data_IF_929050941902
#
_entry.id   IF_929050941902
#
_cell.length_a   1.000
_cell.length_b   1.000
_cell.length_c   1.000
_cell.angle_alpha   90.00
_cell.angle_beta   90.00
_cell.angle_gamma   90.00
#
_symmetry.space_group_name_H-M   'P 1'
#
loop_
_entity.id
_entity.type
_entity.pdbx_description
1 polymer ?
#
# COMPACT_ATOMS: atom_id res chain seq x y z
N UNK A 1 28.88 11.75 -8.13
CA UNK A 1 27.46 11.55 -8.47
C UNK A 1 26.32 11.09 -7.49
N UNK A 2 25.68 12.11 -7.61
CA UNK A 2 24.51 12.00 -6.19
C UNK A 2 23.67 10.81 -7.17
N UNK A 3 23.79 9.66 -6.12
CA UNK A 3 22.55 8.59 -6.63
C UNK A 3 21.57 9.06 -6.16
N UNK A 4 20.41 9.20 -7.25
CA UNK A 4 18.92 9.46 -7.19
C UNK A 4 18.25 8.25 -5.76
N UNK A 5 18.32 8.67 -4.82
CA UNK A 5 17.58 7.78 -3.41
C UNK A 5 15.85 7.21 -4.62
N UNK A 6 16.07 6.06 -5.07
CA UNK A 6 14.39 5.73 -4.73
C UNK A 6 13.25 5.88 -3.86
N UNK A 7 12.04 6.25 -4.31
CA UNK A 7 10.98 6.54 -3.67
C UNK A 7 10.39 6.23 -3.82
N UNK A 8 9.14 5.17 -2.62
CA UNK A 8 7.73 4.59 -3.03
C UNK A 8 6.65 5.31 -2.48
N UNK A 9 5.68 4.99 -3.09
CA UNK A 9 4.40 6.06 -2.21
C UNK A 9 3.50 4.68 -1.11
N UNK A 10 3.48 5.76 0.12
CA UNK A 10 2.75 4.51 1.09
C UNK A 10 1.21 4.22 1.00
N UNK A 11 0.95 3.33 0.06
CA UNK A 11 -0.23 3.64 -0.75
C UNK A 11 -0.72 3.95 -1.80
N UNK A 12 -2.01 4.51 -2.31
CA UNK A 12 -2.56 4.89 -3.35
C UNK A 12 -3.83 6.21 -2.86
N UNK A 13 -3.45 7.21 -4.09
CA UNK A 13 -4.76 7.84 -4.18
C UNK A 13 -4.93 8.10 -5.77
N UNK A 14 -6.80 7.77 -6.13
CA UNK A 14 -7.04 7.96 -6.98
C UNK A 14 -6.34 8.90 -7.84
N UNK A 15 -6.67 8.98 -9.05
CA UNK A 15 -6.49 10.39 -9.75
C UNK A 15 -7.15 11.72 -9.28
N UNK A 16 -8.33 11.56 -9.16
CA UNK A 16 -9.27 12.38 -9.03
C UNK A 16 -9.39 12.65 -7.62
N UNK A 17 -8.89 12.25 -6.57
CA UNK A 17 -8.14 12.49 -5.22
C UNK A 17 -7.05 13.08 -5.23
N UNK A 18 -7.38 14.28 -4.07
CA UNK A 18 -6.10 15.11 -3.78
C UNK A 18 -6.09 14.80 -2.20
N UNK A 19 -4.86 15.81 -1.88
CA UNK A 19 -4.45 15.34 -0.12
C UNK A 19 -3.36 14.49 -0.18
N UNK A 20 -3.25 14.28 0.98
CA UNK A 20 -2.05 14.00 1.59
C UNK A 20 -1.45 12.45 1.33
N UNK A 21 -0.23 12.17 1.09
CA UNK A 21 0.16 10.74 0.77
C UNK A 21 1.46 10.59 1.22
N UNK A 22 2.46 9.56 1.76
CA UNK A 22 2.95 9.53 2.76
C UNK A 22 4.06 8.62 1.34
N UNK A 23 5.72 9.11 1.66
CA UNK A 23 6.61 8.85 0.58
C UNK A 23 7.60 7.96 0.81
N UNK A 24 8.20 7.52 0.94
CA UNK A 24 9.18 6.82 1.93
C UNK A 24 10.66 6.11 0.88
N UNK A 25 11.95 6.29 1.66
CA UNK A 25 13.26 5.22 0.41
C UNK A 25 13.21 4.23 1.19
N UNK A 26 12.64 3.34 2.02
CA UNK A 26 12.84 2.09 2.79
C UNK A 26 11.23 1.47 2.00
N UNK A 27 11.60 0.55 1.23
CA UNK A 27 11.03 -0.71 0.83
C UNK A 27 10.09 -1.21 1.50
N UNK A 28 10.47 -1.43 3.12
CA UNK A 28 9.26 -2.33 3.79
C UNK A 28 8.43 -1.72 3.91
N UNK A 29 8.15 -0.12 4.11
CA UNK A 29 6.79 0.55 4.64
C UNK A 29 5.71 0.60 3.97
N UNK A 30 5.84 0.13 2.43
CA UNK A 30 4.68 -0.46 1.64
C UNK A 30 4.15 -1.33 1.92
N UNK A 31 5.02 -2.85 1.92
CA UNK A 31 4.46 -4.22 2.73
C UNK A 31 3.78 -4.28 3.53
N UNK A 32 4.48 -3.47 5.00
CA UNK A 32 4.38 -3.32 6.34
C UNK A 32 3.20 -2.35 6.64
N UNK A 33 2.81 -1.81 5.87
CA UNK A 33 1.50 -0.69 6.16
C UNK A 33 0.82 -0.94 5.63
N UNK A 34 0.35 -1.14 4.24
CA UNK A 34 -0.43 -1.86 3.28
C UNK A 34 -0.93 -3.27 3.50
N UNK A 35 -0.36 -4.12 4.39
CA UNK A 35 -0.97 -5.39 4.82
C UNK A 35 -2.25 -4.86 5.65
N UNK A 36 -3.77 -5.51 5.35
CA UNK A 36 -4.98 -5.05 5.29
C UNK A 36 -4.94 -5.37 6.98
N UNK A 37 -4.70 -6.36 7.65
CA UNK A 37 -4.69 -6.76 8.49
C UNK A 37 -5.09 -5.43 9.88
N UNK A 38 -3.75 -4.65 9.45
CA UNK A 38 -3.72 -3.32 10.20
C UNK A 38 -4.60 -2.23 10.23
N UNK A 39 -5.36 -1.96 9.60
CA UNK A 39 -6.88 -1.39 9.18
C UNK A 39 -6.49 0.29 9.80
N UNK A 40 -5.34 0.58 8.94
CA UNK A 40 -4.77 1.89 9.43
C UNK A 40 -5.80 3.11 8.64
N UNK A 41 -6.20 4.28 9.78
CA UNK A 41 -6.79 4.96 9.32
C UNK A 41 -6.61 5.82 8.36
N UNK A 42 -8.04 6.46 7.16
CA UNK A 42 -7.87 7.36 6.11
C UNK A 42 -8.84 8.26 6.61
N UNK A 43 -8.49 9.43 6.86
CA UNK A 43 -9.67 10.38 7.01
C UNK A 43 -9.63 11.25 5.85
N UNK A 44 -11.20 11.37 5.11
CA UNK A 44 -11.41 12.06 3.68
C UNK A 44 -12.39 13.28 4.24
N UNK A 45 -12.68 14.55 3.80
CA UNK A 45 -13.37 15.19 3.41
C UNK A 45 -14.06 14.81 2.07
N UNK A 46 -15.26 14.74 1.99
CA UNK A 46 -16.12 14.47 1.07
C UNK A 46 -17.38 15.74 0.82
N UNK A 47 -16.94 15.99 -0.68
CA UNK A 47 -18.29 17.05 -1.09
C UNK A 47 -18.93 16.36 -2.47
N UNK A 48 -20.30 16.46 -1.95
CA UNK A 48 -21.14 15.46 -3.23
C UNK A 48 -22.04 16.62 -3.36
N UNK A 49 -22.98 15.87 -4.93
CA UNK A 49 -23.34 17.20 -5.28
C UNK A 49 -24.87 17.24 -5.16
N UNK A 50 -25.49 16.60 -3.98
CA UNK A 50 -26.83 17.19 -3.28
C UNK A 50 -26.42 17.23 -1.89
N UNK A 51 -27.76 17.27 -1.08
CA UNK A 51 -27.43 17.17 0.19
C UNK A 51 -27.37 16.19 0.84
N UNK A 52 -26.69 15.41 1.95
CA UNK A 52 -26.34 14.33 2.82
C UNK A 52 -27.90 14.46 3.23
N UNK A 53 -28.38 13.44 3.58
CA UNK A 53 -29.55 13.02 4.73
C UNK A 53 -28.69 12.78 5.87
N UNK A 54 -29.16 12.41 7.01
CA UNK A 54 -28.89 11.68 8.33
C UNK A 54 -28.80 10.46 8.06
N UNK A 55 -29.83 9.70 7.20
CA UNK A 55 -30.10 8.32 6.79
C UNK A 55 -28.98 7.81 5.59
N UNK A 56 -28.26 8.66 5.07
CA UNK A 56 -27.01 8.40 4.30
C UNK A 56 -26.07 8.21 4.68
N UNK A 57 -25.60 9.31 6.10
CA UNK A 57 -24.55 9.27 6.71
C UNK A 57 -24.90 7.98 7.77
N UNK A 58 -25.82 7.24 8.15
CA UNK A 58 -26.04 6.67 9.16
C UNK A 58 -25.80 4.62 8.04
N UNK A 59 -26.51 4.98 7.02
CA UNK A 59 -25.49 3.74 5.80
C UNK A 59 -24.30 4.13 5.65
N UNK A 60 -23.78 5.09 5.27
CA UNK A 60 -22.32 4.83 5.42
C UNK A 60 -21.60 4.65 6.54
N UNK A 61 -22.09 4.63 7.99
CA UNK A 61 -21.56 4.04 9.02
C UNK A 61 -21.79 3.30 9.13
N UNK A 62 -22.65 2.65 8.64
CA UNK A 62 -23.01 0.85 9.18
C UNK A 62 -22.46 -0.27 7.57
N UNK A 63 -21.94 0.44 6.97
CA UNK A 63 -21.23 0.12 5.66
C UNK A 63 -22.23 -0.70 4.34
N UNK A 64 -21.76 0.37 3.44
CA UNK A 64 -22.98 0.20 2.36
C UNK A 64 -22.24 -0.70 0.78
N UNK A 65 -23.10 -1.70 0.36
CA UNK A 65 -22.72 -2.95 -0.70
C UNK A 65 -22.43 -2.08 -1.70
N UNK A 66 -21.16 -2.52 -1.50
CA UNK A 66 -20.38 -2.01 -3.23
C UNK A 66 -19.68 -2.88 -3.98
N UNK A 67 -19.75 -2.82 -5.64
CA UNK A 67 -19.18 -3.55 -6.29
C UNK A 67 -17.57 -3.16 -6.74
N UNK A 68 -16.44 -3.62 -6.55
CA UNK A 68 -15.28 -3.23 -6.56
C UNK A 68 -14.74 -3.90 -7.37
N UNK A 69 -13.88 -3.31 -8.17
CA UNK A 69 -12.83 -4.46 -9.59
C UNK A 69 -11.40 -4.42 -9.06
N UNK A 70 -11.01 -5.30 -8.62
CA UNK A 70 -9.58 -5.44 -8.62
C UNK A 70 -9.05 -6.13 -9.83
N UNK A 71 -7.85 -5.65 -10.36
CA UNK A 71 -6.61 -6.23 -10.91
C UNK A 71 -5.29 -6.84 -9.98
N UNK A 72 -5.59 -8.10 -10.90
CA UNK A 72 -4.60 -9.00 -9.67
C UNK A 72 -3.98 -9.84 -10.64
N UNK A 73 -2.76 -9.96 -10.88
CA UNK A 73 -2.00 -11.01 -12.02
C UNK A 73 -2.90 -11.33 -13.60
N UNK A 74 -2.94 -10.06 -13.92
CA UNK A 74 -3.60 -9.82 -14.86
C UNK A 74 -5.09 -10.60 -14.77
N UNK A 75 -5.81 -11.09 -13.96
CA UNK A 75 -6.66 -11.56 -13.60
C UNK A 75 -7.91 -10.67 -12.85
N UNK A 76 -8.88 -9.89 -14.05
CA UNK A 76 -9.71 -8.92 -13.13
C UNK A 76 -10.66 -9.80 -11.89
N UNK A 77 -10.54 -9.57 -10.97
CA UNK A 77 -11.80 -10.38 -10.22
C UNK A 77 -12.94 -8.95 -9.44
N UNK A 78 -13.74 -9.32 -9.71
CA UNK A 78 -15.16 -8.27 -8.99
C UNK A 78 -15.52 -8.87 -7.47
N UNK A 79 -15.78 -8.02 -6.57
CA UNK A 79 -16.02 -8.52 -5.55
C UNK A 79 -17.30 -7.54 -5.33
N UNK A 80 -18.20 -7.78 -4.86
CA UNK A 80 -19.45 -7.37 -4.71
C UNK A 80 -19.98 -7.63 -3.08
N UNK A 81 -19.53 -6.73 -2.10
CA UNK A 81 -19.63 -7.26 -0.92
C UNK A 81 -20.19 -5.75 0.02
N UNK A 82 -20.84 -5.29 1.41
CA UNK A 82 -20.61 -4.47 2.22
C UNK A 82 -19.21 -4.12 2.57
N UNK A 83 -18.86 -2.99 2.86
CA UNK A 83 -17.80 -1.93 3.22
C UNK A 83 -17.56 -2.40 5.06
N UNK A 84 -16.70 -2.29 5.45
CA UNK A 84 -16.36 -2.15 7.39
C UNK A 84 -17.12 -0.98 7.31
N UNK A 85 -17.84 -1.25 9.28
CA UNK A 85 -18.53 0.11 9.49
C UNK A 85 -17.25 1.36 9.81
N UNK A 86 -17.53 2.57 9.28
CA UNK A 86 -16.93 3.32 9.32
C UNK A 86 -17.65 4.50 9.91
N UNK A 87 -16.95 5.75 9.87
CA UNK A 87 -17.15 6.94 10.79
C UNK A 87 -17.26 8.23 9.96
N UNK A 88 -18.77 8.44 9.45
CA UNK A 88 -19.18 9.26 8.95
C UNK A 88 -19.82 10.84 9.42
N UNK A 89 -19.26 11.54 9.30
CA UNK A 89 -20.01 12.85 10.12
C UNK A 89 -19.97 14.23 9.73
N UNK A 90 -21.42 14.73 9.35
CA UNK A 90 -21.51 15.80 8.93
C UNK A 90 -20.99 17.34 8.83
N UNK A 91 -20.60 17.93 8.10
CA UNK A 91 -19.56 19.25 7.74
C UNK A 91 -20.92 20.38 7.49
N UNK A 92 -21.14 19.84 6.22
CA UNK A 92 -22.46 21.04 6.14
C UNK A 92 -23.61 20.24 5.32
N UNK A 93 -24.61 20.73 4.55
CA UNK A 93 -25.86 20.36 3.78
C UNK A 93 -24.79 18.95 2.69
N UNK A 94 -23.80 19.33 2.19
CA UNK A 94 -23.44 18.92 0.58
C UNK A 94 -21.98 18.03 1.44
N UNK A 95 -21.44 18.37 2.53
CA UNK A 95 -20.22 17.78 2.93
C UNK A 95 -20.29 17.22 3.90
N UNK A 96 -19.37 16.09 4.42
CA UNK A 96 -19.32 15.69 5.15
C UNK A 96 -17.33 14.75 5.42
N UNK A 97 -17.22 14.47 6.78
CA UNK A 97 -15.79 13.32 6.75
C UNK A 97 -16.17 11.76 7.02
N UNK A 98 -15.49 11.52 6.39
CA UNK A 98 -15.29 10.07 6.57
C UNK A 98 -14.39 8.97 6.73
N UNK A 99 -13.95 8.62 7.63
CA UNK A 99 -12.63 7.73 8.02
C UNK A 99 -13.19 6.50 8.31
N UNK A 100 -12.29 5.76 7.25
CA UNK A 100 -12.07 4.29 6.27
C UNK A 100 -10.84 3.82 6.94
N UNK A 101 -10.92 2.26 7.31
CA UNK A 101 -9.81 1.78 7.71
C UNK A 101 -9.01 0.64 6.52
N UNK A 102 -10.63 -0.15 5.81
CA UNK A 102 -9.72 -0.44 4.36
C UNK A 102 -9.68 0.43 3.47
N UNK A 103 -9.52 -0.04 2.42
CA UNK A 103 -9.15 0.39 0.68
C UNK A 103 -9.15 0.14 -0.43
N UNK A 104 -10.50 -0.23 -0.43
CA UNK A 104 -10.77 -0.69 -1.92
C UNK A 104 -11.08 0.16 -3.11
N UNK A 105 -10.73 -0.28 -4.38
CA UNK A 105 -10.65 0.66 -5.14
C UNK A 105 -11.95 1.52 -5.30
N UNK A 106 -11.86 2.54 -5.81
CA UNK A 106 -12.60 3.78 -5.49
C UNK A 106 -13.35 3.87 -4.54
N UNK A 107 -13.56 2.93 -2.97
CA UNK A 107 -14.21 2.84 -2.24
C UNK A 107 -15.57 4.06 -1.82
N UNK A 108 -14.90 5.24 -1.33
CA UNK A 108 -16.01 6.27 -0.52
C UNK A 108 -16.53 6.39 -2.21
N UNK A 109 -16.34 6.95 -3.03
CA UNK A 109 -16.99 7.20 -4.36
C UNK A 109 -17.95 6.58 -4.71
N UNK A 110 -17.94 4.65 -4.74
CA UNK A 110 -18.47 3.58 -4.83
C UNK A 110 -19.61 3.56 -3.64
N UNK A 111 -19.62 3.66 -2.52
CA UNK A 111 -20.19 3.91 -1.36
C UNK A 111 -20.99 5.55 -1.86
N UNK A 112 -20.82 6.77 -1.91
CA UNK A 112 -21.68 7.28 -2.38
C UNK A 112 -22.71 7.29 -3.26
N UNK A 113 -21.90 6.91 -4.81
CA UNK A 113 -22.96 6.14 -5.67
C UNK A 113 -23.87 5.62 -5.52
N UNK A 114 -23.50 4.54 -4.17
CA UNK A 114 -24.48 3.44 -3.93
C UNK A 114 -25.92 3.95 -3.08
N UNK A 115 -25.88 5.31 -2.77
CA UNK A 115 -26.46 5.90 -2.08
C UNK A 115 -27.54 7.03 -3.55
N UNK A 116 -27.12 7.30 -4.21
CA UNK A 116 -27.30 8.29 -5.23
C UNK A 116 -26.43 9.38 -5.53
N UNK A 117 -25.52 9.77 -4.28
CA UNK A 117 -24.94 10.73 -3.94
C UNK A 117 -23.62 11.04 -5.10
N UNK A 118 -23.48 11.85 -6.03
CA UNK A 118 -21.92 12.21 -6.80
C UNK A 118 -21.04 13.04 -6.03
N UNK A 119 -19.95 11.83 -6.01
CA UNK A 119 -18.86 13.01 -5.11
C UNK A 119 -17.83 13.76 -5.92
N UNK A 120 -18.10 15.32 -5.84
CA UNK A 120 -17.52 16.43 -6.42
C UNK A 120 -16.60 16.28 -6.27
N UNK A 121 -16.04 16.12 -4.93
CA UNK A 121 -14.42 16.87 -4.26
C UNK A 121 -13.98 15.54 -3.05
N UNK A 122 -13.00 14.92 -3.01
CA UNK A 122 -12.66 14.07 -2.68
C UNK A 122 -11.08 14.58 -1.96
N UNK A 123 -10.66 14.71 -0.95
CA UNK A 123 -9.80 14.56 0.12
C UNK A 123 -9.29 13.79 0.83
N UNK A 124 -8.13 13.24 1.11
CA UNK A 124 -7.45 12.68 2.26
C UNK A 124 -6.83 14.11 2.83
N UNK A 125 -7.06 14.20 4.04
CA UNK A 125 -6.71 15.07 4.88
C UNK A 125 -5.95 14.47 6.25
N UNK A 126 -5.95 13.24 6.04
CA UNK A 126 -5.14 12.31 7.47
C UNK A 126 -5.07 11.72 7.16
N UNK A 127 -3.75 10.49 7.39
CA UNK A 127 -3.44 8.80 7.38
C UNK A 127 -2.58 8.61 8.31
N UNK A 128 -3.21 7.94 9.11
CA UNK A 128 -2.44 6.95 10.30
C UNK A 128 -2.32 7.87 11.21
N UNK A 129 -2.73 8.85 11.54
CA UNK A 129 -3.14 9.85 12.47
C UNK A 129 -1.92 11.33 12.08
N UNK A 130 -1.43 11.51 10.93
CA UNK A 130 -0.33 12.32 9.99
C UNK A 130 -1.11 12.99 9.21
N UNK A 131 -1.79 14.16 9.26
CA UNK A 131 -2.22 15.67 9.00
C UNK A 131 -0.98 16.23 7.86
N UNK A 132 -1.48 16.78 6.85
CA UNK A 132 -1.21 17.48 6.21
C UNK A 132 -2.04 19.01 6.07
N UNK A 133 -2.47 19.50 7.14
CA UNK A 133 -3.65 20.74 7.29
C UNK A 133 -1.98 21.92 6.83
N UNK A 134 -0.90 21.50 7.06
CA UNK A 134 -0.26 22.96 6.77
C UNK A 134 0.64 22.86 5.26
N UNK A 135 0.06 21.84 4.35
CA UNK A 135 1.17 21.63 3.31
C UNK A 135 -0.06 22.09 1.77
N UNK A 136 0.66 22.96 1.40
CA UNK A 136 -0.11 23.47 0.39
C UNK A 136 -0.05 22.34 -1.14
N UNK A 137 -0.59 22.32 -2.17
CA UNK A 137 -1.30 21.41 -3.28
C UNK A 137 0.58 21.51 -3.73
N UNK A 138 0.42 20.46 -3.66
CA UNK A 138 2.31 20.03 -4.43
C UNK A 138 3.35 19.82 -3.55
N UNK A 139 3.33 20.72 -2.39
CA UNK A 139 4.29 20.52 -1.61
C UNK A 139 4.37 19.42 -0.53
N UNK A 140 5.64 19.22 -0.44
CA UNK A 140 6.31 17.96 0.36
C UNK A 140 6.73 18.77 1.74
N UNK A 141 7.11 18.15 3.01
CA UNK A 141 7.85 17.94 3.99
C UNK A 141 8.45 16.83 4.68
N UNK A 142 8.63 16.97 5.21
CA UNK A 142 9.73 15.35 6.38
C UNK A 142 8.51 15.42 7.41
N UNK A 143 8.79 14.30 7.72
CA UNK A 143 7.75 14.03 8.96
C UNK A 143 8.36 14.55 10.55
N UNK A 144 7.56 15.39 11.07
CA UNK A 144 8.43 15.24 12.66
C UNK A 144 8.62 14.27 13.28
N UNK A 145 9.58 14.33 14.43
CA UNK A 145 9.92 13.29 15.33
C UNK A 145 8.61 12.44 15.43
N UNK A 146 7.39 13.25 15.70
CA UNK A 146 6.32 12.62 16.97
C UNK A 146 5.58 11.85 15.53
N UNK A 147 5.50 12.52 14.28
CA UNK A 147 5.29 11.57 13.14
C UNK A 147 6.03 10.16 12.37
N UNK A 148 7.45 10.33 12.95
CA UNK A 148 7.82 9.29 12.80
C UNK A 148 7.88 8.04 14.01
N UNK A 149 7.64 8.24 14.74
CA UNK A 149 6.82 7.53 16.20
C UNK A 149 5.91 6.10 15.49
N UNK A 150 4.64 7.16 14.76
CA UNK A 150 3.78 6.26 14.23
C UNK A 150 4.07 5.91 12.82
N UNK A 151 5.15 6.08 12.01
CA UNK A 151 5.31 5.47 10.93
C UNK A 151 6.24 3.90 11.60
N UNK A 152 7.55 3.72 12.57
CA UNK A 152 8.38 3.04 13.07
C UNK A 152 7.63 2.05 13.97
N UNK A 153 6.40 2.11 14.27
CA UNK A 153 5.17 1.24 15.19
C UNK A 153 4.56 0.65 14.19
N UNK A 154 3.80 1.46 13.01
CA UNK A 154 3.22 0.79 12.06
C UNK A 154 4.62 -0.49 10.88
N UNK A 155 5.53 -0.23 11.06
CA UNK A 155 6.48 -1.40 10.94
C UNK A 155 7.09 -2.18 12.00
N UNK A 156 6.89 -1.93 13.32
CA UNK A 156 7.26 -2.96 13.82
C UNK A 156 5.83 -3.91 13.90
N UNK A 157 4.56 -3.79 13.72
CA UNK A 157 3.58 -4.08 14.03
C UNK A 157 3.54 -5.07 12.67
N UNK A 158 3.77 -4.38 11.61
CA UNK A 158 4.27 -5.47 10.22
C UNK A 158 5.32 -6.78 10.33
N UNK A 159 6.24 -6.82 10.91
CA UNK A 159 6.79 -7.29 11.92
C UNK A 159 6.82 -8.14 12.30
N UNK A 160 6.47 -8.31 13.64
CA UNK A 160 5.46 -8.84 14.47
C UNK A 160 4.42 -9.67 13.82
N UNK A 161 3.57 -9.18 13.24
CA UNK A 161 2.67 -10.35 11.95
C UNK A 161 3.30 -11.64 11.54
N UNK A 162 4.24 -10.94 10.54
CA UNK A 162 5.21 -12.01 9.95
C UNK A 162 5.60 -13.21 10.84
N UNK A 163 5.89 -12.81 12.12
CA UNK A 163 6.59 -13.69 13.39
C UNK A 163 5.67 -14.72 13.94
N UNK A 164 4.11 -14.31 14.03
CA UNK A 164 3.27 -15.10 14.73
C UNK A 164 2.34 -15.44 14.03
N UNK A 165 2.21 -15.68 12.59
CA UNK A 165 1.18 -16.64 11.74
C UNK A 165 1.77 -17.79 11.12
N UNK A 166 1.56 -18.53 12.13
CA UNK A 166 1.58 -20.16 11.08
C UNK A 166 2.99 -20.52 11.42
N UNK A 167 3.15 -21.77 12.00
CA UNK A 167 4.30 -22.29 11.67
C UNK A 167 4.40 -22.67 9.61
N UNK A 168 5.86 -21.35 9.79
CA UNK A 168 6.08 -21.90 8.33
C UNK A 168 6.63 -20.32 7.51
N UNK A 169 6.68 -19.43 8.13
CA UNK A 169 7.27 -18.66 7.04
C UNK A 169 8.86 -17.86 8.00
N UNK A 170 10.10 -18.57 7.78
CA UNK A 170 11.32 -17.67 7.88
C UNK A 170 11.54 -16.41 7.63
N UNK A 171 11.86 -15.23 8.78
CA UNK A 171 11.91 -14.51 7.75
C UNK A 171 13.55 -14.31 7.46
N UNK A 172 13.48 -13.95 6.58
CA UNK A 172 15.17 -13.81 6.18
C UNK A 172 15.76 -12.62 6.00
N UNK A 173 16.53 -12.52 6.77
CA UNK A 173 17.90 -11.64 7.16
C UNK A 173 18.64 -11.38 5.88
N UNK A 174 19.64 -10.30 5.91
CA UNK A 174 20.20 -9.75 4.88
C UNK A 174 21.48 -10.73 4.46
N UNK A 175 21.49 -11.69 5.78
CA UNK A 175 22.38 -12.49 5.30
C UNK A 175 22.03 -13.79 4.71
N UNK A 176 20.56 -14.11 5.03
CA UNK A 176 20.05 -15.67 4.38
C UNK A 176 19.72 -15.08 2.80
N UNK A 177 19.20 -13.85 2.36
CA UNK A 177 19.48 -13.54 0.95
C UNK A 177 20.75 -13.50 0.13
N UNK A 178 21.47 -13.18 0.70
CA UNK A 178 23.00 -13.43 -0.05
C UNK A 178 23.60 -14.71 0.08
N UNK A 179 23.53 -15.46 1.09
CA UNK A 179 23.59 -17.07 1.25
C UNK A 179 22.52 -17.83 -0.15
N UNK A 180 21.41 -17.56 -0.20
CA UNK A 180 20.83 -17.91 -1.23
C UNK A 180 20.96 -17.36 -2.59
N UNK A 181 21.31 -16.38 -2.67
CA UNK A 181 21.86 -15.64 -3.96
C UNK A 181 22.93 -16.75 -4.82
N UNK A 182 24.15 -17.15 -4.15
CA UNK A 182 24.95 -17.41 -3.77
C UNK A 182 24.70 -19.24 -4.19
N UNK A 183 23.83 -19.91 -3.46
CA UNK A 183 23.58 -20.97 -3.71
C UNK A 183 22.58 -21.58 -4.81
N UNK A 184 21.74 -20.56 -5.63
CA UNK A 184 21.11 -20.47 -6.63
C UNK A 184 21.79 -19.97 -7.92
N UNK A 185 23.17 -19.31 -7.46
CA UNK A 185 24.10 -19.61 -8.52
C UNK A 185 23.87 -17.47 -9.08
N UNK A 186 23.43 -17.06 -8.32
CA UNK A 186 23.50 -15.72 -8.54
C UNK A 186 24.16 -14.61 -7.62
N UNK A 187 25.24 -14.93 -7.20
CA UNK A 187 26.11 -14.27 -6.03
C UNK A 187 26.50 -13.17 -6.85
N UNK A 188 26.68 -13.10 -8.03
CA UNK A 188 27.20 -12.11 -8.64
C UNK A 188 26.20 -10.52 -9.22
N UNK A 189 24.50 -11.10 -8.67
CA UNK A 189 23.56 -10.33 -8.57
C UNK A 189 23.66 -9.20 -7.46
N UNK A 190 24.51 -10.10 -6.00
CA UNK A 190 24.06 -9.34 -4.93
C UNK A 190 24.36 -8.24 -4.69
N UNK A 191 25.24 -7.50 -5.19
CA UNK A 191 25.49 -6.22 -5.24
C UNK A 191 24.76 -5.18 -5.43
N UNK A 192 23.74 -5.95 -6.77
CA UNK A 192 22.77 -4.85 -7.29
C UNK A 192 21.42 -5.09 -6.53
N UNK A 193 21.50 -5.94 -6.05
CA UNK A 193 19.98 -6.34 -4.58
C UNK A 193 20.39 -5.52 -3.33
N UNK A 194 21.39 -5.20 -2.70
CA UNK A 194 22.31 -4.23 -1.68
C UNK A 194 21.63 -3.05 -2.35
N UNK A 195 22.29 -2.44 -3.42
CA UNK A 195 21.82 -1.25 -3.79
C UNK A 195 20.87 -0.62 -3.84
N UNK A 196 20.00 -1.60 -4.51
CA UNK A 196 18.55 -1.42 -4.37
C UNK A 196 17.59 -1.67 -3.47
N UNK A 197 18.37 -1.86 -2.33
CA UNK A 197 17.65 -2.29 -0.75
C UNK A 197 16.59 -3.00 -0.75
N UNK A 198 16.61 -4.45 -1.48
CA UNK A 198 16.32 -5.78 -1.67
C UNK A 198 16.83 -6.35 -0.02
N UNK A 199 15.59 -6.33 0.90
CA UNK A 199 15.52 -7.19 1.70
C UNK A 199 14.88 -8.60 1.75
N UNK A 200 14.91 -9.63 2.86
CA UNK A 200 14.51 -10.75 2.30
C UNK A 200 13.17 -10.25 2.19
N UNK A 201 12.00 -9.58 3.21
CA UNK A 201 10.88 -9.76 3.22
C UNK A 201 10.43 -8.76 1.78
N UNK A 202 11.04 -8.07 1.29
CA UNK A 202 11.34 -7.55 -0.47
C UNK A 202 11.56 -8.46 -1.28
N UNK A 203 12.46 -9.39 -1.07
CA UNK A 203 13.20 -10.68 -2.13
C UNK A 203 11.70 -11.57 -1.82
N UNK A 204 11.06 -12.19 -1.30
CA UNK A 204 9.64 -12.83 -1.07
C UNK A 204 9.27 -11.91 -1.69
N UNK A 205 8.50 -10.88 -1.39
CA UNK A 205 7.51 -10.68 -1.77
C UNK A 205 7.64 -10.02 -3.45
N UNK A 206 8.68 -9.95 -3.94
CA UNK A 206 9.29 -9.76 -5.67
C UNK A 206 8.43 -11.14 -6.15
N UNK A 207 8.98 -12.36 -5.63
CA UNK A 207 8.41 -13.49 -6.25
C UNK A 207 6.62 -13.57 -6.27
N UNK A 208 6.28 -12.84 -5.22
CA UNK A 208 4.88 -12.97 -5.27
C UNK A 208 4.17 -12.86 -6.37
N UNK A 209 2.69 -13.71 -6.33
CA UNK A 209 2.09 -13.23 -8.00
C UNK A 209 1.77 -12.16 -7.86
N UNK A 210 1.14 -10.96 -6.89
CA UNK A 210 1.24 -9.55 -6.88
C UNK A 210 2.40 -8.93 -7.33
N UNK A 211 3.34 -9.58 -7.60
CA UNK A 211 4.78 -8.63 -8.05
C UNK A 211 5.21 -8.87 -9.01
N UNK A 212 5.10 -10.60 -9.86
CA UNK A 212 6.26 -11.11 -10.41
C UNK A 212 5.88 -10.61 -11.95
N UNK A 213 5.26 -10.27 -11.99
CA UNK A 213 4.67 -9.22 -14.07
C UNK A 213 5.57 -8.12 -13.53
N UNK A 214 5.92 -7.67 -12.58
CA UNK A 214 7.02 -6.39 -12.44
C UNK A 214 8.65 -6.51 -11.94
N UNK A 215 8.58 -8.12 -12.29
CA UNK A 215 9.82 -8.68 -11.45
C UNK A 215 11.29 -8.48 -12.57
N UNK A 216 10.66 -8.66 -14.06
CA UNK A 216 11.80 -8.77 -14.83
C UNK A 216 12.24 -7.06 -15.32
N UNK A 217 11.32 -6.13 -15.03
CA UNK A 217 11.37 -4.58 -14.60
C UNK A 217 12.33 -4.10 -13.77
N UNK A 218 11.67 -5.04 -12.37
CA UNK A 218 12.56 -4.46 -11.35
C UNK A 218 14.44 -5.22 -11.37
N UNK A 219 14.46 -6.01 -11.74
CA UNK A 219 15.78 -6.71 -11.99
C UNK A 219 16.76 -5.85 -13.29
N UNK A 220 15.92 -5.82 -14.16
CA UNK A 220 16.34 -4.39 -15.15
C UNK A 220 16.72 -3.16 -14.34
N UNK A 221 16.02 -2.88 -13.28
CA UNK A 221 15.86 -1.49 -13.29
C UNK A 221 17.00 -1.51 -11.93
N UNK A 222 17.13 -2.68 -11.62
CA UNK A 222 18.71 -2.83 -10.21
C UNK A 222 19.94 -3.37 -10.96
N UNK A 223 19.89 -3.27 -12.15
CA UNK A 223 21.28 -3.28 -13.20
C UNK A 223 21.75 -4.75 -13.24
N UNK A 224 20.99 -5.46 -13.31
CA UNK A 224 20.75 -6.97 -13.61
C UNK A 224 20.85 -6.98 -15.20
N UNK A 225 22.15 -8.25 -15.25
CA UNK A 225 22.45 -8.41 -16.59
C UNK A 225 21.54 -9.11 -17.41
N UNK A 226 21.27 -8.85 -18.69
CA UNK A 226 20.13 -9.50 -19.24
C UNK A 226 20.05 -10.77 -19.43
N UNK A 227 21.22 -11.75 -19.46
CA UNK A 227 21.48 -13.25 -19.58
C UNK A 227 21.23 -13.75 -17.94
N UNK A 228 21.16 -13.18 -17.21
CA UNK A 228 20.79 -13.51 -15.47
C UNK A 228 19.09 -13.54 -15.56
N UNK A 229 18.37 -12.27 -15.85
CA UNK A 229 16.98 -12.19 -15.60
C UNK A 229 16.39 -13.15 -15.63
N UNK A 230 15.60 -13.86 -16.60
CA UNK A 230 15.23 -14.88 -16.75
C UNK A 230 15.70 -16.25 -15.98
N UNK A 231 16.74 -16.50 -15.34
CA UNK A 231 17.02 -17.20 -14.25
C UNK A 231 16.71 -16.70 -12.90
N UNK A 232 17.16 -15.34 -12.42
CA UNK A 232 16.72 -15.57 -11.58
C UNK A 232 15.78 -14.95 -11.45
N UNK A 233 14.31 -14.76 -12.24
CA UNK A 233 13.35 -14.24 -11.73
C UNK A 233 12.75 -15.77 -11.31
N UNK A 234 12.87 -16.70 -12.11
CA UNK A 234 12.13 -18.43 -11.82
C UNK A 234 12.98 -18.78 -10.30
N UNK A 235 14.04 -18.04 -10.41
CA UNK A 235 14.37 -18.27 -8.30
C UNK A 235 13.53 -17.80 -7.40
N UNK A 236 13.31 -16.65 -7.59
CA UNK A 236 12.80 -15.68 -6.77
C UNK A 236 11.13 -16.39 -7.00
N UNK A 237 10.94 -16.65 -7.88
CA UNK A 237 9.76 -17.11 -7.71
C UNK A 237 8.88 -18.59 -7.14
N UNK A 238 10.11 -19.46 -7.71
CA UNK A 238 10.39 -21.04 -6.72
C UNK A 238 10.47 -20.54 -5.08
N UNK A 239 11.40 -19.62 -4.80
CA UNK A 239 11.58 -19.17 -3.63
C UNK A 239 10.22 -18.75 -2.66
N UNK A 240 9.73 -18.12 -3.28
CA UNK A 240 8.85 -17.72 -3.03
C UNK A 240 7.27 -18.25 -2.86
N UNK A 241 7.45 -19.62 -3.65
CA UNK A 241 6.77 -20.94 -3.31
C UNK A 241 7.18 -21.87 -2.46
N UNK A 242 8.31 -22.00 -2.13
CA UNK A 242 8.90 -22.42 -1.15
C UNK A 242 8.36 -22.37 0.34
N UNK A 243 8.95 -21.00 0.63
CA UNK A 243 8.73 -19.99 1.84
C UNK A 243 7.35 -19.91 2.29
N UNK A 244 6.42 -19.55 1.24
CA UNK A 244 5.24 -19.19 1.12
C UNK A 244 3.67 -19.74 1.64
#
# INVERSE_FOLDING_TARGET
MSMSTRLYPVGRLDKDTHGIILITNDGRLPNSSLRSKFRKQKIYEVTVDDDVTEDDLEQLRDGVTITTTSQRDRKSTTLTAPTLPCTALRLSARSFTITITEGRNRQIRKMCGALGLGVVDLRRVEFMGIKGDDLRVGEWRELTDSEMLIVNKAVQDGEEVTTRGGEGLRCWSEVDVIEWMESVGYGACVEAFKKSGVDGGRLLNMGTPDQVDHLAYHLEDMGVEEEDREGLERAIVELCEEEG
#
